data_IF_439994984971
#
_entry.id   IF_439994984971
#
_cell.length_a   1.000
_cell.length_b   1.000
_cell.length_c   1.000
_cell.angle_alpha   90.00
_cell.angle_beta   90.00
_cell.angle_gamma   90.00
#
_symmetry.space_group_name_H-M   'P 1'
#
loop_
_entity.id
_entity.type
_entity.pdbx_description
1 polymer ?
#
# COMPACT_ATOMS: atom_id res chain seq x y z
N UNK A 1 7.47 19.18 -10.40
CA UNK A 1 7.08 18.17 -9.11
C UNK A 1 5.66 17.92 -8.93
N UNK A 2 5.21 16.58 -9.12
CA UNK A 2 3.75 16.42 -8.75
C UNK A 2 3.16 17.35 -7.74
N UNK A 3 1.98 17.86 -8.08
CA UNK A 3 0.69 18.00 -7.03
C UNK A 3 0.30 16.86 -6.00
N UNK A 4 1.24 16.51 -4.87
CA UNK A 4 0.41 15.30 -4.20
C UNK A 4 -1.18 15.48 -3.50
N UNK A 5 -1.11 16.52 -3.30
CA UNK A 5 -2.27 17.25 -3.37
C UNK A 5 -4.26 16.41 -4.02
N UNK A 6 -3.55 16.88 -5.29
CA UNK A 6 -4.81 16.07 -6.47
C UNK A 6 -4.81 14.89 -6.38
N UNK A 7 -4.23 14.54 -5.93
CA UNK A 7 -4.17 12.67 -6.07
C UNK A 7 -3.39 12.57 -7.54
N UNK A 8 -3.10 11.38 -8.45
CA UNK A 8 -2.76 10.45 -9.06
C UNK A 8 -3.80 10.64 -10.17
N UNK A 9 -3.65 10.96 -11.85
CA UNK A 9 -3.91 10.98 -12.98
C UNK A 9 -3.64 9.04 -13.12
N UNK A 10 -4.44 8.95 -14.21
CA UNK A 10 -4.12 8.01 -15.19
C UNK A 10 -2.27 7.79 -15.40
N UNK A 11 -1.86 8.68 -16.04
CA UNK A 11 -0.90 8.65 -16.32
C UNK A 11 -0.02 8.09 -15.54
N UNK A 12 0.16 8.98 -14.53
CA UNK A 12 1.22 8.92 -13.38
C UNK A 12 0.92 7.60 -12.51
N UNK A 13 -0.24 6.79 -11.84
CA UNK A 13 -0.34 5.56 -11.59
C UNK A 13 -0.05 4.50 -12.38
N UNK A 14 -0.32 4.70 -13.91
CA UNK A 14 0.03 3.48 -14.95
C UNK A 14 1.29 3.70 -14.39
N UNK A 15 2.28 4.18 -14.80
CA UNK A 15 3.92 4.28 -13.93
C UNK A 15 3.82 3.65 -13.13
N UNK A 16 3.71 4.57 -11.70
CA UNK A 16 4.11 3.69 -10.35
C UNK A 16 3.60 1.29 -10.43
N UNK A 17 2.49 1.30 -11.22
CA UNK A 17 1.36 -0.06 -11.46
C UNK A 17 2.84 -1.05 -11.75
N UNK A 18 3.56 -0.50 -12.62
CA UNK A 18 4.60 -0.90 -13.62
C UNK A 18 6.07 -0.89 -13.07
N UNK A 19 5.94 -0.16 -12.20
CA UNK A 19 7.15 -0.20 -11.50
C UNK A 19 7.33 -1.35 -10.06
N UNK A 20 5.92 -1.26 -9.51
CA UNK A 20 5.52 -1.91 -8.05
C UNK A 20 5.70 -3.61 -9.15
N UNK A 21 5.37 -3.49 -10.29
CA UNK A 21 5.14 -4.93 -11.09
C UNK A 21 6.40 -5.54 -11.15
N UNK A 22 7.40 -4.48 -11.73
CA UNK A 22 8.72 -4.67 -11.68
C UNK A 22 9.28 -5.17 -10.79
N UNK A 23 9.12 -4.11 -9.56
CA UNK A 23 9.69 -4.93 -7.85
C UNK A 23 9.24 -6.17 -7.89
N UNK A 24 7.92 -6.37 -7.71
CA UNK A 24 7.38 -7.95 -7.41
C UNK A 24 7.55 -9.13 -7.94
N UNK A 25 7.58 -8.96 -9.45
CA UNK A 25 8.19 -9.85 -10.28
C UNK A 25 9.80 -10.45 -10.19
N UNK A 26 10.49 -9.10 -10.00
CA UNK A 26 11.87 -9.41 -9.62
C UNK A 26 12.31 -10.27 -8.14
N UNK A 27 11.26 -9.67 -7.21
CA UNK A 27 11.54 -10.65 -5.98
C UNK A 27 10.94 -12.06 -6.56
N UNK A 28 9.88 -12.25 -6.87
CA UNK A 28 9.90 -13.77 -7.25
C UNK A 28 10.74 -14.18 -8.27
N UNK A 29 11.57 -14.24 -8.72
CA UNK A 29 12.62 -14.71 -9.56
C UNK A 29 13.41 -14.76 -8.37
N UNK A 30 13.93 -14.07 -7.58
CA UNK A 30 14.81 -14.32 -6.58
C UNK A 30 14.61 -15.31 -5.66
N UNK A 31 13.50 -15.39 -5.36
CA UNK A 31 12.65 -16.83 -4.60
C UNK A 31 12.93 -18.00 -5.13
N UNK A 32 12.35 -17.80 -6.80
CA UNK A 32 12.82 -18.99 -7.26
C UNK A 32 14.46 -19.49 -7.59
N UNK A 33 15.09 -18.48 -7.80
CA UNK A 33 16.45 -19.21 -7.53
C UNK A 33 17.24 -19.26 -6.36
N UNK A 34 16.38 -19.06 -5.43
CA UNK A 34 16.99 -19.04 -4.07
C UNK A 34 15.96 -19.90 -2.94
N UNK A 35 15.38 -21.25 -3.47
CA UNK A 35 14.36 -22.10 -2.71
C UNK A 35 14.47 -21.64 -1.72
N UNK A 36 15.98 -22.43 -1.47
CA UNK A 36 16.12 -22.70 0.50
C UNK A 36 16.30 -22.05 1.39
N UNK A 37 15.82 -20.53 0.98
CA UNK A 37 16.38 -19.37 1.49
C UNK A 37 14.57 -18.36 1.82
N UNK A 38 14.66 -18.32 2.77
CA UNK A 38 13.87 -17.38 3.70
C UNK A 38 14.03 -15.48 3.04
N UNK A 39 13.85 -14.96 2.14
CA UNK A 39 14.36 -13.91 1.94
C UNK A 39 14.34 -13.18 3.24
N UNK A 40 12.88 -13.10 3.87
CA UNK A 40 12.52 -12.08 5.33
C UNK A 40 13.96 -12.73 6.17
N UNK A 41 14.59 -13.62 6.49
CA UNK A 41 15.24 -14.01 7.30
C UNK A 41 17.09 -13.31 6.89
N UNK A 42 17.04 -14.51 5.76
CA UNK A 42 18.48 -13.64 4.95
C UNK A 42 19.23 -11.99 4.30
N UNK A 43 17.79 -11.74 4.87
CA UNK A 43 18.23 -10.03 4.29
C UNK A 43 17.44 -9.19 5.02
N UNK A 44 18.01 -8.56 6.25
CA UNK A 44 18.09 -7.72 7.13
C UNK A 44 17.09 -6.64 7.11
N UNK A 45 17.38 -6.02 5.81
CA UNK A 45 16.55 -4.72 5.47
C UNK A 45 15.32 -4.87 4.92
N UNK A 46 14.50 -6.07 4.79
CA UNK A 46 13.62 -6.17 4.73
C UNK A 46 12.66 -7.08 6.08
N UNK A 47 12.35 -5.67 6.74
CA UNK A 47 11.83 -5.51 8.31
C UNK A 47 10.77 -6.02 8.84
N UNK A 48 10.58 -6.96 9.61
CA UNK A 48 8.68 -7.22 9.93
C UNK A 48 7.76 -6.41 9.92
N UNK A 49 6.57 -6.71 9.60
CA UNK A 49 5.53 -6.00 8.78
C UNK A 49 4.96 -5.43 10.35
N UNK A 50 4.87 -4.33 9.61
CA UNK A 50 4.53 -3.45 11.44
C UNK A 50 3.06 -3.36 11.56
N UNK A 51 1.89 -4.13 11.29
CA UNK A 51 1.40 -4.49 11.79
C UNK A 51 0.98 -5.70 12.56
N UNK A 52 2.19 -6.57 11.86
CA UNK A 52 2.04 -7.81 12.90
C UNK A 52 3.54 -7.67 14.15
N UNK A 53 3.66 -6.86 14.18
CA UNK A 53 5.24 -6.40 15.46
C UNK A 53 4.44 -5.66 16.47
N UNK A 54 3.92 -6.31 17.20
CA UNK A 54 3.93 -5.94 18.76
C UNK A 54 4.50 -5.18 19.51
N UNK A 55 5.60 -5.27 19.34
CA UNK A 55 7.09 -4.28 19.98
C UNK A 55 6.66 -2.68 19.24
N UNK A 56 6.15 -2.49 18.22
CA UNK A 56 6.10 -0.56 17.83
C UNK A 56 4.85 -0.33 18.37
N UNK A 57 4.02 -0.89 19.18
CA UNK A 57 2.81 -0.49 19.91
C UNK A 57 1.57 0.36 18.67
N UNK A 58 2.34 -0.02 17.20
CA UNK A 58 1.07 0.46 16.27
C UNK A 58 -0.50 -0.03 16.67
N UNK A 59 -0.73 -1.14 17.25
CA UNK A 59 -2.36 -1.03 17.63
C UNK A 59 -2.92 -0.26 18.03
N UNK A 60 -2.18 0.59 19.22
CA UNK A 60 -2.89 1.40 20.02
C UNK A 60 -3.01 2.57 18.69
N UNK A 61 -1.88 2.81 18.11
CA UNK A 61 -2.13 4.41 17.51
C UNK A 61 -3.27 4.02 16.47
N UNK A 62 -3.80 2.89 15.88
CA UNK A 62 -4.35 2.50 14.85
C UNK A 62 -5.90 2.52 15.55
N UNK A 63 -5.80 1.64 17.19
CA UNK A 63 -7.38 1.89 17.37
C UNK A 63 -7.39 4.00 17.73
N UNK A 64 -6.99 4.39 18.12
CA UNK A 64 -7.02 5.62 18.70
C UNK A 64 -7.04 6.21 17.47
N UNK A 65 -6.98 6.01 15.93
CA UNK A 65 -6.52 6.71 14.53
C UNK A 65 -8.50 6.34 14.11
N UNK A 66 -9.00 5.23 15.05
CA UNK A 66 -10.26 4.51 14.26
C UNK A 66 -11.08 5.50 15.47
N UNK A 67 -11.09 5.70 16.72
CA UNK A 67 -12.06 6.17 17.33
C UNK A 67 -12.02 7.84 16.85
N UNK A 68 -10.67 8.54 16.43
CA UNK A 68 -10.63 9.71 16.12
C UNK A 68 -11.05 9.97 15.01
N UNK A 69 -11.59 9.10 14.07
CA UNK A 69 -12.27 9.16 12.09
C UNK A 69 -13.74 8.81 12.55
N UNK A 70 -14.40 8.04 13.86
CA UNK A 70 -15.61 7.91 14.24
C UNK A 70 -15.86 9.30 14.96
N UNK A 71 -15.38 9.81 15.60
CA UNK A 71 -15.58 11.10 16.00
C UNK A 71 -15.71 12.38 15.23
N UNK A 72 -15.35 12.16 14.02
CA UNK A 72 -14.76 13.19 12.83
C UNK A 72 -15.83 12.84 12.33
N UNK A 73 -16.65 11.69 11.78
CA UNK A 73 -17.50 11.31 10.83
C UNK A 73 -18.77 11.64 11.74
N UNK A 74 -19.11 11.43 13.33
CA UNK A 74 -20.47 12.28 13.88
C UNK A 74 -20.20 13.33 13.72
N UNK A 75 -19.24 14.25 13.95
CA UNK A 75 -19.21 15.85 13.65
C UNK A 75 -19.75 16.44 12.57
N UNK A 76 -19.55 15.83 11.20
CA UNK A 76 -20.03 15.68 9.76
C UNK A 76 -21.35 15.47 10.01
N UNK A 77 -22.08 14.30 10.35
CA UNK A 77 -23.95 13.99 9.98
C UNK A 77 -23.41 13.23 8.64
N UNK A 78 -24.62 12.24 8.55
CA UNK A 78 -25.09 11.35 7.28
C UNK A 78 -23.81 10.34 6.88
N UNK A 79 -23.13 9.89 7.71
CA UNK A 79 -22.67 8.87 7.47
C UNK A 79 -22.71 7.60 8.32
N UNK A 80 -23.59 7.43 8.75
CA UNK A 80 -23.75 6.33 10.08
C UNK A 80 -23.96 5.11 9.63
N UNK A 81 -23.80 4.59 8.59
CA UNK A 81 -23.80 3.51 7.30
C UNK A 81 -21.74 3.30 8.02
N UNK A 82 -20.77 4.02 8.00
CA UNK A 82 -19.32 4.26 7.74
C UNK A 82 -19.01 3.96 9.16
N UNK A 83 -19.61 4.53 10.26
CA UNK A 83 -19.80 4.89 11.73
C UNK A 83 -19.70 3.38 12.38
N UNK A 84 -20.97 2.93 12.01
CA UNK A 84 -21.12 1.41 12.62
C UNK A 84 -20.15 0.26 11.47
N UNK A 85 -19.95 0.67 10.36
CA UNK A 85 -18.66 0.11 10.16
C UNK A 85 -17.15 -0.29 10.65
N UNK A 86 -16.97 1.02 11.04
CA UNK A 86 -16.13 1.52 11.11
C UNK A 86 -15.70 0.65 13.27
N UNK A 87 -16.88 0.96 14.11
CA UNK A 87 -17.15 0.43 15.19
C UNK A 87 -17.35 -0.66 14.94
N UNK A 88 -17.40 -1.74 14.34
CA UNK A 88 -17.86 -3.22 14.39
C UNK A 88 -16.02 -3.65 14.17
N UNK A 89 -15.12 -3.05 12.56
CA UNK A 89 -14.30 -3.04 12.09
C UNK A 89 -13.13 -3.25 13.35
N UNK A 90 -13.00 -1.92 13.82
CA UNK A 90 -12.51 -1.59 15.24
C UNK A 90 -11.97 -2.96 16.62
N UNK A 91 -13.95 -3.76 16.54
CA UNK A 91 -12.99 -4.96 17.36
C UNK A 91 -12.33 -5.83 17.17
N UNK A 92 -12.30 -6.34 15.63
CA UNK A 92 -11.63 -7.30 14.96
C UNK A 92 -10.08 -6.47 14.58
N UNK A 93 -10.02 -5.67 14.52
CA UNK A 93 -8.72 -5.16 13.56
C UNK A 93 -7.72 -5.66 13.35
N UNK A 94 -7.41 -5.68 14.47
CA UNK A 94 -5.95 -6.77 14.87
C UNK A 94 -6.14 -8.34 14.17
N UNK A 95 -7.13 -8.90 14.39
CA UNK A 95 -6.94 -10.13 14.20
C UNK A 95 -7.28 -10.35 12.55
N UNK A 96 -7.96 -9.24 11.71
CA UNK A 96 -8.45 -9.13 10.76
C UNK A 96 -6.59 -8.73 9.86
N UNK A 97 -5.70 -7.40 10.26
CA UNK A 97 -4.64 -7.31 10.21
C UNK A 97 -3.91 -8.78 10.06
N UNK A 98 -3.83 -9.37 10.93
CA UNK A 98 -3.11 -10.46 10.95
C UNK A 98 -3.31 -11.64 10.50
N UNK A 99 -4.68 -12.01 10.04
CA UNK A 99 -4.89 -12.86 8.63
C UNK A 99 -4.33 -12.42 7.64
N UNK A 100 -5.18 -11.41 7.37
CA UNK A 100 -4.62 -10.95 5.95
C UNK A 100 -3.18 -10.26 5.30
N UNK A 101 -2.51 -10.07 6.20
CA UNK A 101 -0.84 -9.46 6.88
C UNK A 101 -0.05 -11.14 6.45
N UNK A 102 -0.92 -12.09 7.29
CA UNK A 102 0.03 -13.14 7.21
C UNK A 102 0.65 -13.73 6.39
N UNK A 103 1.81 -14.72 5.84
CA UNK A 103 2.87 -15.36 5.00
C UNK A 103 1.84 -15.76 4.33
N UNK A 104 1.96 -15.80 2.87
CA UNK A 104 0.98 -16.86 2.13
C UNK A 104 2.30 -16.71 0.88
N UNK A 105 1.75 -17.86 0.30
CA UNK A 105 2.85 -18.68 -0.99
C UNK A 105 2.68 -17.66 -2.05
N UNK A 106 1.93 -16.30 -1.81
CA UNK A 106 2.35 -15.57 -3.29
C UNK A 106 2.99 -14.19 -2.48
N UNK A 107 3.36 -14.09 -1.57
CA UNK A 107 4.69 -13.25 -0.68
C UNK A 107 5.32 -12.90 -1.66
N UNK A 108 5.64 -11.17 -2.24
CA UNK A 108 6.86 -10.60 -2.59
C UNK A 108 7.67 -9.68 -1.60
N UNK A 109 8.60 -8.90 -2.22
CA UNK A 109 9.32 -8.06 -1.55
C UNK A 109 8.65 -6.66 -1.74
N UNK A 110 7.28 -6.30 -0.92
CA UNK A 110 6.69 -5.24 -0.88
C UNK A 110 7.64 -3.81 -0.74
N UNK A 111 7.15 -2.67 -1.05
CA UNK A 111 8.10 -1.45 -1.44
C UNK A 111 7.26 -1.16 0.55
N UNK A 112 5.96 -1.41 0.87
CA UNK A 112 5.43 -1.11 2.19
C UNK A 112 5.23 0.14 2.70
N UNK A 113 5.31 1.02 1.77
CA UNK A 113 5.05 2.56 1.99
C UNK A 113 4.71 3.15 0.82
N UNK A 114 4.38 2.58 -0.49
CA UNK A 114 4.20 3.17 -1.78
C UNK A 114 2.84 3.98 -1.86
N UNK A 115 3.27 5.07 -1.43
CA UNK A 115 2.14 6.28 -1.66
C UNK A 115 3.01 7.64 -2.54
N UNK A 116 1.80 8.16 -3.24
CA UNK A 116 2.56 9.48 -4.07
C UNK A 116 3.41 10.58 -3.23
N UNK A 117 3.66 10.71 -2.30
CA UNK A 117 4.78 11.10 -1.88
C UNK A 117 6.37 10.28 -1.95
N UNK A 118 6.43 9.00 -1.87
CA UNK A 118 7.65 8.20 -1.98
C UNK A 118 7.67 7.93 -3.39
N UNK A 119 7.61 8.62 -4.42
CA UNK A 119 8.26 8.32 -5.72
C UNK A 119 7.99 9.67 -6.46
N UNK A 120 9.22 9.37 -7.17
CA UNK A 120 9.55 10.97 -8.26
C UNK A 120 9.30 10.36 -9.66
N UNK A 121 8.78 11.31 -10.43
CA UNK A 121 8.40 11.29 -11.63
C UNK A 121 9.51 12.30 -12.70
N UNK A 122 10.00 11.73 -13.56
CA UNK A 122 10.53 12.09 -14.85
C UNK A 122 8.93 12.92 -15.63
N UNK A 123 9.48 14.07 -16.90
CA UNK A 123 8.96 14.36 -17.17
C UNK A 123 9.62 14.16 -18.70
N UNK A 124 8.33 14.41 -20.12
CA UNK A 124 9.19 15.02 -20.96
C UNK A 124 8.80 16.54 -21.34
N UNK A 125 9.25 16.75 -22.60
CA UNK A 125 8.77 18.14 -22.77
C UNK A 125 7.35 18.81 -23.08
N UNK A 126 6.67 17.59 -23.36
CA UNK A 126 5.03 18.20 -23.07
C UNK A 126 4.55 18.07 -21.97
N UNK A 127 5.19 17.78 -21.13
CA UNK A 127 5.22 17.84 -19.69
C UNK A 127 4.56 16.37 -19.23
N UNK A 128 4.28 15.55 -20.13
CA UNK A 128 3.75 14.48 -19.49
C UNK A 128 4.73 13.43 -18.65
N UNK A 129 4.11 12.54 -17.85
CA UNK A 129 4.85 11.83 -16.91
C UNK A 129 5.55 10.32 -18.17
N UNK A 130 6.79 10.08 -18.00
CA UNK A 130 7.20 9.29 -18.79
C UNK A 130 8.47 7.98 -18.12
N UNK A 131 8.57 8.18 -16.80
CA UNK A 131 8.94 7.44 -15.94
C UNK A 131 8.91 7.56 -14.24
N UNK A 132 9.11 6.29 -13.12
CA UNK A 132 9.21 6.58 -12.23
C UNK A 132 9.93 6.24 -11.47
N UNK A 133 10.40 6.50 -9.98
CA UNK A 133 11.10 5.80 -9.50
C UNK A 133 10.54 5.91 -8.22
N UNK A 134 10.45 4.58 -7.69
CA UNK A 134 10.28 4.41 -6.01
C UNK A 134 11.68 5.19 -5.06
N UNK A 135 10.70 5.49 -4.05
CA UNK A 135 11.99 6.54 -2.78
C UNK A 135 11.54 5.30 -1.46
N UNK A 136 12.36 5.74 -0.68
CA UNK A 136 11.71 5.68 0.80
C UNK A 136 11.47 4.00 1.34
N UNK A 137 12.63 3.06 0.76
CA UNK A 137 12.59 2.06 0.91
C UNK A 137 12.48 1.21 2.29
N UNK A 138 12.54 1.96 3.42
CA UNK A 138 12.59 2.03 5.02
C UNK A 138 12.31 0.84 5.51
N UNK A 139 11.01 0.44 5.09
CA UNK A 139 10.14 0.05 5.64
C UNK A 139 9.50 -1.81 4.54
N UNK A 140 10.29 -1.61 3.51
CA UNK A 140 10.14 -3.26 2.43
C UNK A 140 9.97 -4.33 3.43
N UNK A 141 9.12 -4.97 2.85
CA UNK A 141 8.62 -6.32 4.00
C UNK A 141 8.40 -7.07 3.34
N UNK A 142 8.43 -8.78 3.26
CA UNK A 142 8.14 -9.76 2.65
C UNK A 142 6.75 -9.78 2.83
N UNK A 143 5.70 -9.69 1.57
CA UNK A 143 4.03 -9.43 2.35
C UNK A 143 3.04 -9.90 0.93
N UNK A 144 1.93 -10.19 1.34
CA UNK A 144 1.00 -9.65 -0.02
C UNK A 144 1.05 -8.61 -1.14
N UNK A 145 1.67 -8.71 -2.72
CA UNK A 145 1.57 -7.98 -3.30
C UNK A 145 0.28 -6.68 -3.61
N UNK A 146 -0.91 -7.26 -2.56
CA UNK A 146 -2.42 -6.65 -2.51
C UNK A 146 -2.00 -5.14 -1.57
N UNK A 147 -0.89 -5.46 -0.83
CA UNK A 147 -0.64 -4.32 0.63
C UNK A 147 -0.18 -3.26 -0.41
N UNK A 148 0.31 -3.41 -1.50
CA UNK A 148 1.08 -2.34 -1.73
C UNK A 148 0.10 -1.55 -2.78
N UNK A 149 -0.57 -2.74 -3.24
CA UNK A 149 -1.83 -2.37 -4.45
C UNK A 149 -2.87 -1.33 -3.79
N UNK A 150 -3.17 -1.65 -2.82
CA UNK A 150 -4.13 -1.54 -1.95
C UNK A 150 -3.78 -0.07 -1.26
N UNK A 151 -3.03 0.10 -0.77
CA UNK A 151 -2.24 1.13 0.17
C UNK A 151 -2.09 2.53 -1.15
N UNK A 152 -1.40 2.14 -2.17
CA UNK A 152 -1.39 3.14 -3.15
C UNK A 152 -2.49 3.28 -3.73
N UNK A 153 -3.40 2.52 -3.95
CA UNK A 153 -4.85 3.52 -4.81
C UNK A 153 -5.75 4.11 -3.71
N UNK A 154 -5.72 3.55 -2.68
CA UNK A 154 -6.92 4.31 -1.63
C UNK A 154 -6.07 5.43 -1.10
N UNK A 155 -4.69 5.75 -1.28
CA UNK A 155 -3.83 6.79 -0.30
C UNK A 155 -3.92 8.07 -1.69
N UNK A 156 -3.54 7.59 -2.76
CA UNK A 156 -3.10 8.39 -3.95
C UNK A 156 -3.61 8.85 -4.96
N UNK A 157 -5.20 7.97 -5.19
CA UNK A 157 -6.33 8.09 -6.06
C UNK A 157 -7.85 9.07 -5.28
N UNK A 158 -8.49 9.67 -6.43
CA UNK A 158 -9.74 9.90 -5.97
C UNK A 158 -10.74 9.08 -6.38
N UNK A 159 -11.53 8.84 -6.42
CA UNK A 159 -12.66 8.21 -6.42
C UNK A 159 -13.25 8.44 -7.70
N UNK A 160 -13.12 9.39 -8.38
CA UNK A 160 -13.11 9.36 -9.82
C UNK A 160 -12.21 8.75 -10.97
N UNK A 161 -11.22 8.55 -10.13
CA UNK A 161 -9.96 7.73 -11.28
C UNK A 161 -9.96 6.53 -10.56
N UNK A 162 -9.85 6.82 -9.06
CA UNK A 162 -10.09 4.40 -8.81
C UNK A 162 -10.91 3.88 -9.25
N UNK A 163 -12.36 4.14 -9.32
CA UNK A 163 -13.63 3.13 -9.14
C UNK A 163 -13.40 2.99 -10.87
N UNK A 164 -13.99 3.96 -11.96
CA UNK A 164 -14.10 3.23 -13.17
C UNK A 164 -12.83 2.46 -13.70
N UNK A 165 -11.38 2.89 -13.53
CA UNK A 165 -9.84 2.42 -13.91
C UNK A 165 -9.70 1.05 -13.02
N UNK A 166 -10.03 0.54 -11.98
CA UNK A 166 -9.84 -0.68 -11.23
C UNK A 166 -9.20 -1.37 -11.61
N UNK A 167 -9.94 -2.18 -12.82
CA UNK A 167 -9.67 -3.37 -13.67
C UNK A 167 -8.62 -3.17 -14.58
N UNK A 168 -8.53 -2.00 -14.92
CA UNK A 168 -7.53 -1.75 -15.79
C UNK A 168 -5.62 -1.60 -15.32
N UNK A 169 -6.14 -0.70 -14.23
CA UNK A 169 -5.28 -1.00 -13.53
C UNK A 169 -4.46 -1.99 -12.42
N UNK A 170 -5.11 -3.62 -12.32
CA UNK A 170 -5.06 -4.30 -12.04
C UNK A 170 -4.58 -5.24 -13.28
N UNK A 171 -4.91 -4.97 -14.64
CA UNK A 171 -4.08 -5.74 -15.45
C UNK A 171 -3.25 -4.94 -16.23
N UNK A 172 -2.44 -3.57 -15.52
CA UNK A 172 -1.48 -2.80 -15.76
C UNK A 172 -0.13 -3.58 -15.37
N UNK A 173 -1.17 -4.06 -13.91
CA UNK A 173 0.40 -4.40 -13.14
C UNK A 173 0.81 -5.90 -13.19
#
# INVERSE_FOLDING_TARGET
MFDRRRGLDVAHITLILKELGRLHASSRLLQAKTPDQDLAVTHDFLVPDIFVDESMGLRDVFHRQLDQSIDLLERFGGYERSIAWVKTLKLEFVQLLTKHLGRSKYNVVCHGDCWNNNVLFRYNDDGEPVEVMLLDLQINRLSSPATDLIYLMYTSLNGEVRIPNLNTFLDTY
#
